data_IF_799754925214
#
_entry.id   IF_799754925214
#
_cell.length_a   1.000
_cell.length_b   1.000
_cell.length_c   1.000
_cell.angle_alpha   90.00
_cell.angle_beta   90.00
_cell.angle_gamma   90.00
#
_symmetry.space_group_name_H-M   'P 1'
#
loop_
_entity.id
_entity.type
_entity.pdbx_description
1 polymer ?
#
# COMPACT_ATOMS: atom_id res chain seq x y z
N UNK A 1 -4.03 5.46 2.93
CA UNK A 1 -3.06 6.09 1.96
C UNK A 1 -1.65 5.12 1.89
N UNK A 2 -1.15 5.10 1.34
CA UNK A 2 0.36 4.78 1.46
C UNK A 2 1.54 5.64 1.39
N UNK A 3 2.51 5.96 2.15
CA UNK A 3 3.37 7.16 2.14
C UNK A 3 4.63 6.87 1.58
N UNK A 4 4.85 5.68 1.81
CA UNK A 4 6.01 4.60 1.08
C UNK A 4 6.17 3.61 0.13
N UNK A 5 6.51 3.49 -0.78
CA UNK A 5 6.29 1.99 -1.81
C UNK A 5 7.22 0.65 -0.92
N UNK A 6 6.63 0.12 -0.49
CA UNK A 6 6.64 -1.18 0.36
C UNK A 6 6.74 -1.77 -0.70
N UNK A 7 6.47 -2.22 -1.82
CA UNK A 7 6.46 -3.07 -3.22
C UNK A 7 5.05 -3.53 -3.10
N UNK A 8 4.32 -3.63 -2.18
CA UNK A 8 3.32 -4.49 -1.80
C UNK A 8 1.54 -3.82 -1.93
N UNK A 9 1.74 -3.12 -3.21
CA UNK A 9 0.22 -2.25 -2.55
C UNK A 9 -0.73 -3.29 -3.10
N UNK A 10 -0.19 -4.22 -4.47
CA UNK A 10 -1.35 -4.74 -4.95
C UNK A 10 -1.77 -5.66 -4.26
N UNK A 11 -0.99 -6.29 -3.15
CA UNK A 11 -1.32 -7.06 -1.61
C UNK A 11 -2.13 -6.16 -0.72
N UNK A 12 -1.91 -4.97 -0.11
CA UNK A 12 -2.57 -4.35 0.49
C UNK A 12 -4.26 -4.11 -0.03
N UNK A 13 -4.59 -3.97 -1.29
CA UNK A 13 -5.46 -3.60 -2.10
C UNK A 13 -6.11 -4.96 -1.99
N UNK A 14 -6.06 -6.03 -2.05
CA UNK A 14 -6.71 -7.67 -1.75
C UNK A 14 -7.29 -7.50 -0.62
N UNK A 15 -6.52 -7.59 0.39
CA UNK A 15 -6.88 -7.21 1.95
C UNK A 15 -7.76 -6.23 1.96
N UNK A 16 -7.93 -4.98 1.86
CA UNK A 16 -9.01 -3.79 2.08
C UNK A 16 -10.14 -4.57 1.24
N UNK A 17 -9.71 -5.45 0.10
CA UNK A 17 -10.92 -5.41 -0.93
C UNK A 17 -11.54 -6.82 -0.26
N UNK A 18 -11.03 -7.36 0.42
CA UNK A 18 -11.49 -8.96 1.38
C UNK A 18 -12.44 -8.13 2.50
N UNK A 19 -11.64 -7.40 2.85
CA UNK A 19 -12.38 -6.72 4.47
C UNK A 19 -13.75 -6.10 4.04
N UNK A 20 -13.57 -5.69 2.97
CA UNK A 20 -14.97 -5.16 2.27
C UNK A 20 -15.84 -5.91 1.86
N UNK A 21 -15.86 -6.91 1.12
CA UNK A 21 -16.64 -8.00 0.63
C UNK A 21 -17.36 -8.76 1.86
N UNK A 22 -16.43 -9.26 2.71
CA UNK A 22 -17.02 -9.91 4.31
C UNK A 22 -17.80 -8.81 4.62
N UNK A 23 -17.78 -7.69 4.98
CA UNK A 23 -18.54 -6.91 5.92
C UNK A 23 -19.81 -6.66 5.06
N UNK A 24 -19.94 -6.97 3.82
CA UNK A 24 -21.01 -6.48 2.93
C UNK A 24 -21.92 -7.47 2.97
N UNK A 25 -21.74 -9.03 3.01
CA UNK A 25 -22.02 -10.08 2.90
C UNK A 25 -22.91 -10.58 4.33
N UNK A 26 -23.57 -10.41 4.88
CA UNK A 26 -24.32 -10.49 6.00
C UNK A 26 -24.50 -12.19 6.31
N UNK A 27 -24.86 -12.95 6.95
CA UNK A 27 -24.95 -14.32 7.49
C UNK A 27 -26.70 -14.62 6.64
N UNK A 28 -26.92 -15.34 6.35
CA UNK A 28 -27.96 -15.87 5.13
C UNK A 28 -28.51 -15.07 4.06
N UNK A 29 -27.56 -13.96 3.75
CA UNK A 29 -28.11 -13.64 2.59
C UNK A 29 -26.81 -14.39 1.51
N UNK A 30 -28.01 -13.85 0.29
CA UNK A 30 -27.21 -14.67 -1.07
C UNK A 30 -26.42 -13.81 -1.61
N UNK A 31 -25.29 -14.29 -2.82
CA UNK A 31 -24.33 -13.51 -2.62
C UNK A 31 -24.83 -12.58 -4.32
N UNK A 32 -26.04 -12.91 -4.91
CA UNK A 32 -26.31 -11.94 -5.96
C UNK A 32 -26.77 -10.02 -5.25
N UNK A 33 -27.00 -10.46 -4.12
CA UNK A 33 -27.31 -9.18 -3.08
C UNK A 33 -25.41 -8.03 -3.44
N UNK A 34 -24.89 -9.08 -3.73
CA UNK A 34 -23.31 -7.82 -3.86
C UNK A 34 -23.35 -7.16 -5.25
N UNK A 35 -24.53 -7.28 -6.16
CA UNK A 35 -25.24 -6.61 -7.26
C UNK A 35 -25.34 -5.16 -6.87
N UNK A 36 -26.08 -5.21 -5.46
CA UNK A 36 -26.61 -3.97 -4.79
C UNK A 36 -25.66 -3.07 -4.45
N UNK A 37 -23.89 -3.70 -3.97
CA UNK A 37 -22.74 -3.09 -3.68
C UNK A 37 -21.60 -3.03 -4.45
N UNK A 38 -21.84 -2.19 -5.32
CA UNK A 38 -20.65 -1.46 -6.06
C UNK A 38 -19.02 -1.40 -5.19
N UNK A 39 -18.42 -1.96 -5.59
CA UNK A 39 -17.27 -1.44 -4.08
C UNK A 39 -16.09 -1.33 -5.13
N UNK A 40 -15.46 0.32 -4.34
CA UNK A 40 -14.30 0.85 -4.58
C UNK A 40 -13.11 0.94 -3.62
N UNK A 41 -12.14 0.73 -3.97
CA UNK A 41 -11.19 0.79 -3.00
C UNK A 41 -10.35 2.01 -3.56
N UNK A 42 -10.09 3.05 -2.65
CA UNK A 42 -9.54 4.16 -3.16
C UNK A 42 -8.02 4.29 -2.30
N UNK A 43 -7.00 4.22 -2.72
CA UNK A 43 -5.91 4.09 -2.47
C UNK A 43 -5.29 5.63 -2.86
N UNK A 44 -4.41 6.38 -1.94
CA UNK A 44 -3.55 7.48 -2.56
C UNK A 44 -2.61 6.81 -2.01
N UNK A 45 -1.72 7.27 -2.55
CA UNK A 45 0.12 7.14 -2.42
C UNK A 45 0.77 8.12 -2.71
N UNK A 46 1.64 9.05 -1.83
CA UNK A 46 2.82 9.93 -1.74
C UNK A 46 3.65 9.41 -2.87
N UNK A 47 3.88 8.57 -3.79
CA UNK A 47 4.71 7.92 -4.50
C UNK A 47 4.09 7.77 -5.80
N UNK A 48 4.60 7.55 -7.25
CA UNK A 48 3.85 6.83 -8.20
C UNK A 48 4.41 5.17 -7.90
N UNK A 49 3.16 4.45 -7.74
CA UNK A 49 3.24 2.94 -7.92
C UNK A 49 3.79 2.18 -9.35
N UNK A 50 2.93 3.07 -10.55
CA UNK A 50 3.35 2.04 -11.52
C UNK A 50 4.27 3.51 -12.65
N UNK A 51 5.07 4.01 -12.04
CA UNK A 51 5.76 4.84 -12.61
C UNK A 51 5.26 5.45 -14.65
N UNK A 52 4.10 5.59 -14.43
CA UNK A 52 3.51 6.40 -15.89
C UNK A 52 3.00 7.93 -15.53
N UNK A 53 3.23 8.53 -14.59
CA UNK A 53 2.37 10.27 -13.97
C UNK A 53 1.64 10.22 -13.94
N UNK A 54 0.74 9.36 -13.96
CA UNK A 54 -0.77 9.33 -13.66
C UNK A 54 -1.49 9.87 -12.53
N UNK A 55 -2.37 10.82 -12.41
CA UNK A 55 -3.07 11.37 -11.29
C UNK A 55 -3.64 10.67 -10.96
N UNK A 56 -4.38 9.31 -11.57
CA UNK A 56 -5.21 8.02 -11.44
C UNK A 56 -5.00 6.96 -12.08
N UNK A 57 -4.68 5.78 -11.63
CA UNK A 57 -5.11 4.24 -12.37
C UNK A 57 -6.26 3.68 -11.49
N UNK A 58 -7.15 3.63 -12.32
CA UNK A 58 -8.40 2.57 -12.52
C UNK A 58 -7.93 1.55 -13.27
N UNK A 59 -8.59 0.17 -12.36
CA UNK A 59 -8.81 -1.15 -12.39
C UNK A 59 -9.68 -2.01 -12.26
N UNK A 60 -10.10 -2.62 -13.36
CA UNK A 60 -11.44 -3.24 -13.46
C UNK A 60 -11.06 -4.49 -13.67
N UNK A 61 -11.77 -5.79 -13.49
CA UNK A 61 -11.05 -7.03 -13.49
C UNK A 61 -11.92 -7.20 -15.49
N UNK A 62 -10.86 -8.04 -16.12
CA UNK A 62 -10.98 -7.83 -17.31
C UNK A 62 -10.08 -9.33 -17.84
N UNK A 63 -10.91 -10.11 -19.18
CA UNK A 63 -10.08 -11.10 -19.91
C UNK A 63 -9.17 -10.80 -20.61
N UNK A 64 -8.36 -11.42 -19.82
CA UNK A 64 -6.99 -12.08 -20.59
C UNK A 64 -6.72 -12.29 -21.58
N UNK A 65 -7.63 -12.86 -22.46
CA UNK A 65 -7.35 -12.97 -24.12
C UNK A 65 -8.05 -11.96 -24.80
N UNK A 66 -8.81 -11.07 -23.83
CA UNK A 66 -9.83 -10.20 -24.52
C UNK A 66 -9.89 -8.64 -23.63
N UNK A 67 -9.48 -7.83 -23.32
CA UNK A 67 -9.17 -6.91 -22.46
C UNK A 67 -10.43 -6.24 -22.26
N UNK A 68 -11.19 -5.96 -23.59
CA UNK A 68 -12.68 -5.21 -23.68
C UNK A 68 -13.83 -5.58 -22.85
N UNK A 69 -13.63 -6.95 -22.77
CA UNK A 69 -14.34 -8.35 -22.27
C UNK A 69 -14.17 -8.18 -20.50
N UNK A 70 -15.04 -6.91 -20.00
CA UNK A 70 -15.40 -6.85 -18.03
C UNK A 70 -16.14 -7.96 -17.71
N UNK A 71 -15.35 -8.52 -16.53
CA UNK A 71 -16.14 -9.91 -15.53
C UNK A 71 -17.35 -9.11 -15.05
N UNK A 72 -17.50 -8.19 -14.80
CA UNK A 72 -18.73 -7.36 -14.25
C UNK A 72 -19.29 -7.33 -13.01
N UNK A 73 -18.29 -7.74 -11.95
CA UNK A 73 -18.04 -8.25 -10.42
C UNK A 73 -18.16 -6.64 -10.13
N UNK A 74 -18.29 -5.27 -10.55
CA UNK A 74 -18.64 -4.63 -10.09
C UNK A 74 -17.78 -3.88 -9.16
N UNK A 75 -16.50 -4.43 -8.91
CA UNK A 75 -15.03 -3.81 -8.11
C UNK A 75 -13.92 -3.18 -9.43
N UNK A 76 -14.21 -1.91 -8.41
CA UNK A 76 -13.03 -0.97 -9.05
C UNK A 76 -12.00 -0.47 -8.10
N UNK A 77 -10.88 -1.15 -8.32
CA UNK A 77 -9.57 -0.27 -7.67
C UNK A 77 -9.32 1.11 -8.55
N UNK A 78 -8.77 1.66 -7.65
CA UNK A 78 -8.22 3.36 -7.92
C UNK A 78 -7.20 3.89 -7.09
N UNK A 79 -6.07 3.96 -7.52
CA UNK A 79 -4.58 4.87 -7.22
C UNK A 79 -4.46 5.83 -7.43
N UNK A 80 -4.37 6.96 -6.32
CA UNK A 80 -4.25 8.33 -7.10
C UNK A 80 -2.82 8.23 -6.47
N UNK A 81 -1.68 9.01 -7.23
CA UNK A 81 -0.79 9.29 -7.46
C UNK A 81 -0.38 11.14 -7.02
N UNK A 82 0.01 11.26 -5.77
CA UNK A 82 0.68 12.41 -5.50
C UNK A 82 1.53 12.88 -5.99
N UNK A 83 2.29 12.09 -6.80
CA UNK A 83 3.38 12.84 -7.84
C UNK A 83 2.95 13.30 -9.22
N UNK A 84 1.88 12.76 -9.75
CA UNK A 84 1.13 12.85 -10.79
C UNK A 84 1.78 14.83 -11.43
N UNK A 85 1.85 14.59 -12.85
CA UNK A 85 2.17 15.60 -13.91
C UNK A 85 0.82 15.58 -14.52
N UNK A 86 0.67 14.69 -14.89
CA UNK A 86 -0.41 14.52 -16.15
C UNK A 86 -2.01 14.54 -15.34
N UNK A 87 -2.75 15.61 -15.86
CA UNK A 87 -4.08 15.55 -15.35
C UNK A 87 -4.94 16.04 -16.27
N UNK A 88 -6.12 15.19 -16.50
CA UNK A 88 -7.23 14.93 -17.28
C UNK A 88 -8.29 16.02 -16.77
N UNK A 89 -8.99 16.84 -18.07
CA UNK A 89 -10.32 17.60 -17.39
C UNK A 89 -11.16 17.56 -16.23
N UNK A 90 -11.13 16.06 -16.04
CA UNK A 90 -11.78 15.15 -14.89
C UNK A 90 -11.19 14.79 -13.64
N UNK A 91 -9.66 15.19 -13.71
CA UNK A 91 -8.97 15.37 -12.46
C UNK A 91 -8.47 16.45 -12.13
N UNK A 92 -8.83 17.75 -12.67
CA UNK A 92 -8.15 18.98 -11.91
C UNK A 92 -8.85 19.13 -10.84
N UNK A 93 -9.92 18.71 -10.24
CA UNK A 93 -10.76 18.78 -8.65
C UNK A 93 -9.69 18.27 -7.90
N UNK A 94 -9.03 16.84 -8.16
CA UNK A 94 -8.69 16.36 -7.14
C UNK A 94 -7.11 16.63 -7.18
N UNK A 95 -6.17 17.72 -8.15
CA UNK A 95 -4.91 18.53 -8.13
C UNK A 95 -4.44 18.69 -6.85
N UNK A 96 -5.55 19.54 -6.47
CA UNK A 96 -5.06 20.27 -5.03
C UNK A 96 -5.48 19.81 -3.86
N UNK A 97 -5.76 18.34 -3.73
CA UNK A 97 -5.58 17.32 -2.64
C UNK A 97 -4.36 16.72 -2.70
N UNK A 98 -3.81 15.90 -3.91
CA UNK A 98 -2.73 15.58 -4.36
C UNK A 98 -1.49 16.37 -3.81
N UNK A 99 -1.82 17.67 -4.14
CA UNK A 99 -0.68 18.64 -3.51
C UNK A 99 -1.04 18.41 -2.38
N UNK A 100 -2.11 18.59 -1.56
CA UNK A 100 -2.40 19.00 -0.16
C UNK A 100 -1.50 17.70 0.73
N UNK A 101 -1.68 16.61 -0.18
CA UNK A 101 -1.16 15.29 0.70
C UNK A 101 0.35 14.99 0.72
N UNK A 102 1.27 16.13 -0.26
CA UNK A 102 2.77 16.39 0.15
C UNK A 102 3.31 17.75 0.84
N UNK A 103 2.21 18.04 1.46
CA UNK A 103 2.44 19.44 2.06
C UNK A 103 2.76 20.76 1.45
N UNK A 104 2.57 20.47 -0.10
CA UNK A 104 2.01 21.62 -1.08
C UNK A 104 1.21 22.35 -1.37
N UNK A 105 0.65 23.17 -0.27
CA UNK A 105 -0.72 23.50 -0.04
C UNK A 105 -0.63 24.96 -0.58
N UNK A 106 -2.11 25.09 -2.16
CA UNK A 106 -2.75 26.38 -2.76
C UNK A 106 -3.38 26.49 -1.67
N UNK A 107 -3.19 27.15 -1.25
CA UNK A 107 -4.06 28.21 0.06
C UNK A 107 -5.69 29.15 -0.84
N UNK A 108 -5.54 29.16 -2.10
CA UNK A 108 -6.53 29.25 -2.48
C UNK A 108 -7.84 28.61 -2.84
N UNK A 109 -8.29 26.85 -2.69
CA UNK A 109 -8.94 26.50 -2.79
C UNK A 109 -10.10 26.01 -1.56
N UNK A 110 -11.10 27.01 -1.95
CA UNK A 110 -12.14 26.65 -0.73
C UNK A 110 -12.42 24.60 -0.31
N UNK A 111 -11.71 24.10 -1.15
CA UNK A 111 -12.34 23.07 -0.86
C UNK A 111 -11.11 21.95 -0.17
N UNK A 112 -9.75 22.44 -0.65
CA UNK A 112 -8.74 22.17 0.39
C UNK A 112 -9.11 23.27 1.68
N UNK A 113 -9.33 24.01 2.30
CA UNK A 113 -9.67 24.81 3.37
C UNK A 113 -10.58 23.85 4.31
N UNK A 114 -12.09 23.46 3.50
CA UNK A 114 -12.82 22.73 4.01
C UNK A 114 -12.10 21.18 4.53
N UNK A 115 -10.91 20.44 3.95
CA UNK A 115 -10.73 19.16 4.19
C UNK A 115 -9.66 19.78 5.39
N UNK A 116 -9.15 20.86 5.47
CA UNK A 116 -7.76 20.94 6.46
C UNK A 116 -8.55 21.32 7.97
N UNK A 117 -9.44 21.65 7.87
CA UNK A 117 -10.65 21.73 8.83
C UNK A 117 -10.84 20.03 9.27
N UNK A 118 -11.74 20.16 8.50
CA UNK A 118 -12.36 18.38 8.71
C UNK A 118 -10.90 17.74 9.36
N UNK A 119 -9.81 17.83 8.95
CA UNK A 119 -8.42 17.04 9.39
C UNK A 119 -7.68 17.81 10.95
N UNK A 120 -8.30 18.43 11.23
CA UNK A 120 -8.14 19.32 12.43
C UNK A 120 -9.24 18.75 13.31
N UNK A 121 -10.62 18.70 13.23
CA UNK A 121 -11.49 18.31 13.98
C UNK A 121 -11.16 16.85 14.12
N UNK A 122 -11.03 16.25 13.07
CA UNK A 122 -10.45 14.48 13.45
C UNK A 122 -9.35 14.17 14.09
N UNK A 123 -8.55 14.83 14.23
CA UNK A 123 -7.39 14.90 15.28
C UNK A 123 -7.69 15.01 16.21
N UNK A 124 -8.77 16.14 16.79
CA UNK A 124 -9.21 16.44 17.88
C UNK A 124 -9.86 15.56 18.71
N UNK A 125 -10.51 14.08 17.68
CA UNK A 125 -11.35 13.46 18.56
C UNK A 125 -10.53 12.15 18.41
N UNK A 126 -10.24 11.30 20.13
CA UNK A 126 -9.59 10.28 19.48
C UNK A 126 -10.67 8.34 19.97
N UNK A 127 -11.86 8.93 19.09
CA UNK A 127 -12.90 7.70 19.03
C UNK A 127 -12.48 7.95 17.36
N UNK A 128 -13.25 8.69 16.85
CA UNK A 128 -12.77 8.88 15.08
C UNK A 128 -11.69 8.38 15.00
N UNK A 129 -10.30 9.19 15.66
CA UNK A 129 -8.83 8.62 15.22
C UNK A 129 -9.06 7.06 15.29
N UNK A 130 -9.84 6.45 15.57
CA UNK A 130 -10.20 4.62 15.86
C UNK A 130 -10.60 4.27 14.57
N UNK A 131 -11.30 4.82 13.64
CA UNK A 131 -11.83 4.30 12.24
C UNK A 131 -11.04 2.84 11.94
N UNK A 132 -11.93 1.88 11.58
CA UNK A 132 -11.33 0.66 11.68
C UNK A 132 -10.39 -0.28 11.21
N UNK A 133 -9.94 0.41 10.26
CA UNK A 133 -9.35 -0.46 8.96
C UNK A 133 -7.45 0.03 9.14
N UNK A 134 -7.60 1.41 9.27
CA UNK A 134 -5.94 1.84 9.90
C UNK A 134 -5.00 0.97 10.59
N UNK A 135 -5.58 1.01 12.12
CA UNK A 135 -5.03 -0.15 13.13
C UNK A 135 -3.94 -1.06 13.17
N UNK A 136 -4.62 -2.46 11.86
CA UNK A 136 -4.10 -3.64 11.72
C UNK A 136 -3.88 -3.84 10.42
N UNK A 137 -4.03 -2.77 9.69
CA UNK A 137 -2.44 -2.29 8.35
C UNK A 137 -1.64 -1.46 8.78
N UNK A 138 -1.44 -0.74 9.74
CA UNK A 138 -0.59 0.03 9.96
C UNK A 138 0.35 -1.46 11.39
N UNK A 139 -0.30 -2.24 12.19
CA UNK A 139 0.31 -2.75 12.53
C UNK A 139 0.94 -3.77 12.24
N UNK A 140 0.29 -4.11 10.72
CA UNK A 140 1.22 -5.32 9.83
C UNK A 140 2.31 -4.68 9.27
N UNK A 141 2.28 -3.01 9.46
CA UNK A 141 3.37 -2.27 8.76
C UNK A 141 4.74 -2.66 9.25
N UNK A 142 3.83 -1.86 10.88
CA UNK A 142 5.26 -1.97 12.04
C UNK A 142 6.11 -3.68 12.26
N UNK A 143 5.12 -4.18 12.22
CA UNK A 143 5.52 -5.99 12.41
C UNK A 143 6.56 -6.17 11.43
N UNK A 144 6.63 -5.78 10.41
CA UNK A 144 7.28 -6.35 8.75
C UNK A 144 8.69 -4.94 9.03
N UNK A 145 8.75 -3.95 9.44
CA UNK A 145 9.77 -3.19 9.35
C UNK A 145 10.52 -3.65 10.47
N UNK A 146 10.24 -3.86 11.84
CA UNK A 146 10.59 -4.63 12.63
C UNK A 146 11.59 -5.78 12.76
N UNK A 147 10.49 -7.08 11.69
CA UNK A 147 11.33 -7.99 11.77
C UNK A 147 12.65 -8.08 10.09
N UNK A 148 12.03 -6.83 9.27
CA UNK A 148 13.46 -6.57 8.35
C UNK A 148 14.80 -5.64 9.43
N UNK A 149 14.11 -4.75 10.14
CA UNK A 149 15.39 -4.43 10.92
C UNK A 149 16.31 -5.53 11.20
N UNK A 150 15.79 -6.04 12.39
CA UNK A 150 16.55 -7.13 12.65
C UNK A 150 16.74 -8.09 11.96
N UNK A 151 16.85 -8.35 10.61
CA UNK A 151 17.11 -9.26 9.88
C UNK A 151 18.44 -8.55 9.75
N UNK A 152 18.69 -7.47 9.27
CA UNK A 152 19.37 -6.66 8.78
C UNK A 152 20.93 -6.42 9.80
N UNK A 153 20.37 -6.09 11.21
CA UNK A 153 20.99 -6.10 12.41
C UNK A 153 21.42 -7.75 12.69
N UNK A 154 20.82 -8.87 12.72
CA UNK A 154 21.84 -10.13 12.26
C UNK A 154 22.62 -10.13 11.48
N UNK A 155 22.31 -10.17 10.34
CA UNK A 155 23.25 -9.90 8.90
C UNK A 155 24.87 -9.26 9.41
N UNK A 156 24.02 -8.07 9.12
CA UNK A 156 25.39 -7.33 10.18
C UNK A 156 26.61 -7.25 11.00
N UNK A 157 25.87 -7.80 12.25
CA UNK A 157 26.19 -8.68 13.17
C UNK A 157 27.56 -9.76 13.12
N UNK A 158 26.78 -10.72 11.91
CA UNK A 158 27.67 -12.02 11.53
C UNK A 158 28.78 -11.41 10.68
N UNK A 159 28.05 -10.62 9.90
CA UNK A 159 29.57 -10.18 8.97
C UNK A 159 30.92 -9.05 9.78
N UNK A 160 30.14 -8.68 10.93
CA UNK A 160 31.43 -7.90 11.45
C UNK A 160 31.86 -8.98 12.14
N UNK A 161 31.50 -10.03 12.25
CA UNK A 161 32.67 -11.42 13.21
C UNK A 161 33.17 -12.39 12.25
N UNK A 162 32.96 -11.49 11.02
CA UNK A 162 33.57 -12.45 9.91
C UNK A 162 33.10 -14.17 10.15
N UNK A 163 31.98 -13.86 10.05
CA UNK A 163 31.26 -15.46 9.75
C UNK A 163 30.64 -15.64 8.29
N UNK A 164 31.23 -16.73 7.85
CA UNK A 164 31.04 -17.33 6.48
C UNK A 164 29.99 -17.00 5.66
N UNK A 165 29.66 -16.74 4.55
CA UNK A 165 28.56 -16.59 3.71
C UNK A 165 27.50 -17.15 4.11
N UNK A 166 27.84 -18.71 3.70
CA UNK A 166 27.13 -19.77 4.13
C UNK A 166 26.08 -20.03 5.03
N UNK A 167 27.51 -19.52 6.57
CA UNK A 167 26.22 -19.52 7.72
C UNK A 167 25.43 -18.69 8.26
N UNK A 168 25.98 -17.24 7.57
CA UNK A 168 24.77 -16.10 7.58
C UNK A 168 23.63 -16.76 6.82
N UNK A 169 23.51 -17.54 5.64
CA UNK A 169 22.48 -18.08 4.75
C UNK A 169 21.85 -19.12 5.65
N UNK A 170 22.26 -19.50 6.40
CA UNK A 170 21.93 -20.80 7.39
C UNK A 170 21.29 -20.42 8.47
N UNK A 171 21.57 -19.22 9.23
CA UNK A 171 20.65 -18.44 10.07
C UNK A 171 19.28 -17.88 9.84
N UNK A 172 19.59 -17.13 8.83
CA UNK A 172 18.98 -16.71 7.75
C UNK A 172 17.36 -17.99 7.50
N UNK A 173 17.68 -18.56 6.77
CA UNK A 173 16.51 -20.03 6.65
C UNK A 173 15.97 -20.34 7.77
N UNK A 174 17.11 -20.48 8.82
CA UNK A 174 16.44 -21.66 9.86
C UNK A 174 15.37 -20.19 10.88
N UNK A 175 16.62 -19.07 11.08
CA UNK A 175 15.45 -17.87 11.97
C UNK A 175 14.60 -17.50 11.49
N UNK A 176 14.43 -17.13 9.78
CA UNK A 176 13.46 -16.18 9.11
C UNK A 176 12.47 -16.95 8.25
N UNK A 177 13.03 -18.32 8.11
CA UNK A 177 12.37 -19.40 7.50
C UNK A 177 12.37 -19.07 5.97
N UNK A 178 13.41 -18.28 5.47
CA UNK A 178 13.53 -17.94 4.33
C UNK A 178 13.88 -18.71 3.59
N UNK A 179 13.40 -18.97 2.04
CA UNK A 179 14.08 -19.68 1.14
C UNK A 179 15.08 -19.60 0.89
N UNK A 180 16.27 -20.74 0.50
CA UNK A 180 17.47 -20.59 0.56
C UNK A 180 18.37 -19.78 -0.41
N UNK A 181 17.61 -19.70 -1.44
CA UNK A 181 17.99 -18.82 -2.91
C UNK A 181 17.93 -17.02 -2.24
N UNK A 182 16.57 -17.37 -1.76
CA UNK A 182 15.95 -15.52 -1.06
C UNK A 182 17.52 -15.10 -0.33
N UNK A 183 17.67 -16.54 0.60
CA UNK A 183 18.78 -15.84 1.95
C UNK A 183 20.04 -15.33 1.49
N UNK A 184 20.20 -16.18 -0.13
CA UNK A 184 21.66 -15.96 -0.58
C UNK A 184 21.82 -14.65 -1.38
N UNK A 185 20.84 -14.59 -1.90
CA UNK A 185 20.22 -12.71 -2.60
C UNK A 185 20.35 -11.71 -1.50
N UNK A 186 19.99 -12.27 -0.55
CA UNK A 186 19.66 -11.45 0.56
C UNK A 186 21.21 -10.82 0.94
N UNK A 187 22.17 -11.83 1.51
CA UNK A 187 23.12 -11.69 1.99
C UNK A 187 24.20 -11.13 0.98
N UNK A 188 24.50 -11.42 -0.33
CA UNK A 188 24.83 -10.68 -1.56
C UNK A 188 24.44 -8.72 -1.47
N UNK A 189 23.39 -8.88 -1.33
CA UNK A 189 22.64 -7.44 -1.36
C UNK A 189 23.57 -6.70 0.24
N UNK A 190 23.75 -7.39 1.09
CA UNK A 190 23.87 -6.70 2.54
C UNK A 190 24.88 -6.60 2.97
N UNK A 191 25.93 -8.30 2.42
CA UNK A 191 27.20 -8.15 2.90
C UNK A 191 28.05 -7.71 1.91
N UNK A 192 28.54 -6.41 1.26
CA UNK A 192 29.66 -6.05 0.84
C UNK A 192 30.86 -6.68 1.13
N UNK A 193 31.48 -7.35 0.07
CA UNK A 193 32.68 -7.82 0.30
C UNK A 193 33.77 -6.82 0.60
N UNK A 194 34.57 -7.32 1.98
CA UNK A 194 35.67 -5.71 1.58
C UNK A 194 36.52 -6.26 0.40
N UNK A 195 37.09 -5.15 -0.20
CA UNK A 195 37.69 -5.06 -1.28
C UNK A 195 39.36 -5.29 -0.38
#
# INVERSE_FOLDING_TARGET
MQVADRQNLPYRLRYCQEQIDHGLLLPDKDYRDLSLHPTYVLMFCDFDYFGYGWARYVFEMACTRNHQLKLGDQRTVVIFNALAKEFTKNEQPIKNFLALMRNRVDNKSKFITKIQDEIIKIKQDPERRRGFMKFELDLMDARREEREESKQKLVKFLASQKTAPSEIVAALVNVYQMPEKTAREYVAEHVKTPK
#
